data_IF_556592385882
#
_entry.id   IF_556592385882
#
_cell.length_a   1.000
_cell.length_b   1.000
_cell.length_c   1.000
_cell.angle_alpha   90.00
_cell.angle_beta   90.00
_cell.angle_gamma   90.00
#
_symmetry.space_group_name_H-M   'P 1'
#
loop_
_entity.id
_entity.type
_entity.pdbx_description
1 polymer ?
#
# COMPACT_ATOMS: atom_id res chain seq x y z
N UNK A 1 6.46 -53.17 4.53
CA UNK A 1 7.05 -51.95 3.39
C UNK A 1 5.39 -51.63 2.46
N UNK A 2 5.28 -50.57 2.71
CA UNK A 2 3.91 -50.04 2.57
C UNK A 2 3.45 -49.49 1.41
N UNK A 3 3.72 -49.23 -0.05
CA UNK A 3 3.77 -48.96 -1.32
C UNK A 3 2.79 -47.58 -1.37
N UNK A 4 3.20 -46.43 -1.12
CA UNK A 4 2.03 -45.10 -1.34
C UNK A 4 1.77 -45.60 -2.57
N UNK A 5 0.91 -45.75 -3.03
CA UNK A 5 -0.33 -45.41 -4.03
C UNK A 5 0.17 -44.77 -4.37
N UNK A 6 0.77 -44.26 -6.03
CA UNK A 6 1.29 -43.30 -6.87
C UNK A 6 -0.10 -41.71 -6.75
N UNK A 7 -0.90 -42.69 -7.54
CA UNK A 7 -2.05 -41.42 -7.39
C UNK A 7 -2.08 -40.72 -6.38
N UNK A 8 -2.29 -41.02 -5.43
CA UNK A 8 -2.18 -40.47 -3.66
C UNK A 8 -1.06 -39.29 -3.58
N UNK A 9 0.46 -39.16 -4.32
CA UNK A 9 1.06 -38.50 -4.39
C UNK A 9 0.75 -36.87 -5.34
N UNK A 10 0.10 -37.18 -6.27
CA UNK A 10 0.12 -36.44 -7.15
C UNK A 10 -1.11 -35.69 -6.86
N UNK A 11 -2.06 -35.62 -6.41
CA UNK A 11 -3.25 -35.12 -5.81
C UNK A 11 -2.81 -34.46 -4.51
N UNK A 12 -1.99 -35.00 -3.77
CA UNK A 12 -1.05 -33.88 -2.78
C UNK A 12 -0.29 -32.89 -2.97
N UNK A 13 0.46 -33.20 -4.35
CA UNK A 13 1.58 -32.29 -4.76
C UNK A 13 0.07 -31.00 -5.77
N UNK A 14 -1.02 -31.85 -5.97
CA UNK A 14 -1.59 -30.62 -6.42
C UNK A 14 -2.50 -29.65 -5.48
N UNK A 15 -2.88 -30.39 -4.51
CA UNK A 15 -3.29 -29.37 -3.45
C UNK A 15 -2.21 -28.71 -2.54
N UNK A 16 -1.40 -28.75 -2.63
CA UNK A 16 0.11 -28.23 -1.97
C UNK A 16 0.63 -26.91 -3.33
N UNK A 17 0.15 -26.96 -4.27
CA UNK A 17 0.18 -25.85 -5.27
C UNK A 17 -0.98 -25.24 -5.26
N UNK A 18 -2.27 -25.41 -5.04
CA UNK A 18 -3.71 -24.77 -5.16
C UNK A 18 -3.43 -23.78 -3.99
N UNK A 19 -2.61 -24.14 -2.64
CA UNK A 19 -2.32 -23.48 -1.30
C UNK A 19 -1.13 -22.28 -1.92
N UNK A 20 -0.67 -22.25 -2.55
CA UNK A 20 0.15 -21.27 -2.92
C UNK A 20 -0.01 -19.56 -3.73
N UNK A 21 -1.13 -20.31 -4.48
CA UNK A 21 -1.64 -19.09 -5.35
C UNK A 21 -2.43 -18.06 -4.44
N UNK A 22 -2.85 -18.60 -3.38
CA UNK A 22 -3.54 -17.89 -2.35
C UNK A 22 -2.80 -16.75 -1.43
N UNK A 23 -1.43 -16.47 -1.61
CA UNK A 23 -0.46 -15.54 -1.11
C UNK A 23 -0.17 -14.40 -2.05
N UNK A 24 -0.86 -14.40 -3.48
CA UNK A 24 -0.54 -13.18 -4.03
C UNK A 24 -1.00 -11.55 -3.55
N UNK A 25 -1.07 -11.66 -2.54
CA UNK A 25 -1.50 -9.93 -1.66
C UNK A 25 -0.24 -9.58 -1.36
N UNK A 26 1.15 -9.48 -2.13
CA UNK A 26 2.04 -8.24 -1.76
C UNK A 26 2.64 -8.02 -0.31
N UNK A 27 3.48 -8.93 0.25
CA UNK A 27 3.28 -8.94 1.72
C UNK A 27 3.82 -7.49 2.29
N UNK A 28 2.91 -7.10 2.65
CA UNK A 28 3.35 -5.70 3.86
C UNK A 28 4.24 -6.16 4.87
N UNK A 29 4.46 -7.50 5.33
CA UNK A 29 4.84 -7.23 6.19
C UNK A 29 6.36 -7.57 5.66
N UNK A 30 6.48 -7.87 4.35
CA UNK A 30 7.85 -8.04 3.90
C UNK A 30 8.38 -6.76 4.19
N UNK A 31 7.78 -5.57 3.69
CA UNK A 31 8.24 -3.96 3.07
C UNK A 31 8.45 -2.97 4.61
N UNK A 32 6.67 -3.25 5.27
CA UNK A 32 6.32 -2.30 6.40
C UNK A 32 5.83 -2.53 7.66
N UNK A 33 6.00 -1.82 8.28
CA UNK A 33 5.82 -2.41 10.00
C UNK A 33 4.82 -2.04 10.40
N UNK A 34 3.93 -2.77 11.01
CA UNK A 34 2.64 -2.73 11.38
C UNK A 34 2.70 -1.77 12.78
N UNK A 35 3.62 -1.57 13.72
CA UNK A 35 4.29 -1.16 14.48
C UNK A 35 4.60 0.44 14.30
N UNK A 36 4.80 0.79 13.01
CA UNK A 36 5.36 2.28 13.20
C UNK A 36 4.12 2.68 12.15
N UNK A 37 3.33 3.24 12.46
CA UNK A 37 1.97 3.85 12.06
C UNK A 37 2.71 5.43 11.42
N UNK A 38 2.20 5.70 10.61
CA UNK A 38 2.99 7.25 10.39
C UNK A 38 1.60 8.11 9.97
N UNK A 39 0.96 9.54 10.22
CA UNK A 39 0.19 10.63 10.43
C UNK A 39 1.30 11.74 9.48
N UNK A 40 1.41 11.87 8.05
CA UNK A 40 2.23 12.90 7.51
C UNK A 40 1.55 13.67 6.84
N UNK A 41 1.67 15.01 7.19
CA UNK A 41 1.00 16.11 6.18
C UNK A 41 1.83 16.59 5.39
N UNK A 42 1.42 16.66 4.06
CA UNK A 42 2.53 17.27 3.39
C UNK A 42 2.18 17.56 1.78
N UNK A 43 2.77 18.44 1.00
CA UNK A 43 2.55 18.69 -0.29
C UNK A 43 2.97 17.97 -1.18
N UNK A 44 1.80 17.81 -2.13
CA UNK A 44 2.27 16.78 -3.11
C UNK A 44 3.08 17.10 -3.86
N UNK A 45 4.28 16.43 -4.36
CA UNK A 45 5.02 16.45 -5.19
C UNK A 45 4.61 16.27 -6.93
N UNK A 46 4.07 14.59 -6.78
CA UNK A 46 3.45 13.77 -7.80
C UNK A 46 3.29 12.61 -7.54
N UNK A 47 2.56 12.12 -8.46
CA UNK A 47 2.21 10.29 -8.63
C UNK A 47 2.67 10.16 -9.85
N UNK A 48 3.17 9.03 -9.50
CA UNK A 48 3.70 8.01 -10.38
C UNK A 48 2.58 6.88 -10.34
N UNK A 49 2.11 6.72 -12.04
CA UNK A 49 1.02 5.50 -12.06
C UNK A 49 1.33 4.20 -12.71
N UNK A 50 2.35 3.57 -11.45
CA UNK A 50 3.09 2.39 -12.46
C UNK A 50 2.50 1.24 -11.74
N UNK A 51 2.35 -0.33 -12.68
CA UNK A 51 2.16 -1.48 -12.03
C UNK A 51 3.41 -2.33 -11.78
N UNK A 52 3.29 -2.97 -10.52
CA UNK A 52 2.03 -3.11 -9.50
C UNK A 52 1.29 -2.26 -8.83
N UNK A 53 2.42 -1.69 -8.14
CA UNK A 53 2.59 -0.34 -7.12
C UNK A 53 2.10 1.30 -7.60
N UNK A 54 1.18 2.38 -7.82
CA UNK A 54 1.45 3.48 -7.89
C UNK A 54 1.56 3.97 -6.76
N UNK A 55 2.75 5.30 -6.68
CA UNK A 55 3.83 5.96 -5.92
C UNK A 55 3.22 7.58 -5.47
N UNK A 56 2.88 7.65 -4.16
CA UNK A 56 2.55 9.56 -4.22
C UNK A 56 4.17 9.82 -3.42
N UNK A 57 4.41 11.25 -3.84
CA UNK A 57 5.33 11.61 -3.88
C UNK A 57 5.04 13.02 -3.16
N UNK A 58 5.47 13.01 -1.57
CA UNK A 58 4.81 14.08 -0.25
C UNK A 58 6.20 15.09 0.22
N UNK A 59 5.98 16.14 -0.56
CA UNK A 59 7.45 16.86 0.71
C UNK A 59 6.32 17.23 2.05
N UNK A 60 7.02 16.55 3.33
CA UNK A 60 6.94 16.77 4.84
C UNK A 60 8.10 17.45 5.05
N UNK A 61 7.24 18.56 5.77
CA UNK A 61 8.46 19.71 6.31
C UNK A 61 8.34 19.11 8.35
N UNK A 62 9.57 18.42 8.21
CA UNK A 62 9.66 18.44 9.87
C UNK A 62 9.67 19.68 10.90
N UNK A 63 9.76 18.94 12.20
CA UNK A 63 9.66 20.63 13.30
C UNK A 63 10.89 21.30 13.11
N UNK A 64 12.32 20.38 12.82
CA UNK A 64 13.13 21.32 12.70
C UNK A 64 13.55 22.60 11.21
N UNK A 65 11.91 22.76 10.73
CA UNK A 65 11.95 23.41 9.34
C UNK A 65 12.44 23.02 8.41
N UNK A 66 13.30 21.53 8.08
CA UNK A 66 13.82 20.73 7.08
C UNK A 66 12.43 20.07 6.46
N UNK A 67 12.73 19.88 5.06
CA UNK A 67 12.04 19.38 3.92
C UNK A 67 12.19 18.00 3.47
N UNK A 68 11.81 16.66 3.82
CA UNK A 68 11.97 15.67 3.49
C UNK A 68 10.84 14.97 2.36
N UNK A 69 11.05 14.92 1.24
CA UNK A 69 10.22 14.08 0.35
C UNK A 69 9.88 12.47 0.51
N UNK A 70 8.87 11.98 1.27
CA UNK A 70 8.12 10.24 1.23
C UNK A 70 7.77 10.15 -0.05
N UNK A 71 7.98 9.11 -0.27
CA UNK A 71 7.06 7.83 -1.28
C UNK A 71 6.41 7.05 -0.70
N UNK A 72 4.80 7.47 -1.22
CA UNK A 72 3.93 6.20 -0.38
C UNK A 72 3.62 5.30 -1.33
N UNK A 73 3.60 4.53 -1.00
CA UNK A 73 3.11 2.96 -2.16
C UNK A 73 1.56 2.92 -1.69
N UNK A 74 0.65 2.94 -2.97
CA UNK A 74 -0.66 2.95 -3.30
C UNK A 74 -0.74 1.23 -3.72
N UNK A 75 -1.90 1.18 -4.43
CA UNK A 75 -2.19 -0.10 -4.99
C UNK A 75 -1.78 -0.26 -6.65
N UNK A 76 -2.23 -0.80 -7.47
CA UNK A 76 -2.10 -0.79 -8.48
C UNK A 76 -2.99 0.61 -9.22
N UNK A 77 -2.69 0.89 -10.17
CA UNK A 77 -3.34 1.97 -11.35
C UNK A 77 -5.08 1.43 -11.15
N UNK A 78 -5.02 0.41 -11.67
CA UNK A 78 -6.72 -0.05 -11.55
C UNK A 78 -7.32 0.04 -10.21
N UNK A 79 -6.56 -0.33 -9.44
CA UNK A 79 -7.15 -0.28 -8.23
C UNK A 79 -7.55 1.08 -7.51
N UNK A 80 -6.69 1.68 -7.44
CA UNK A 80 -6.89 2.80 -7.51
C UNK A 80 -7.87 4.25 -8.12
N UNK A 81 -8.19 3.72 -9.43
CA UNK A 81 -9.27 4.60 -10.40
C UNK A 81 -10.71 3.73 -9.51
N UNK A 82 -10.62 2.73 -9.30
CA UNK A 82 -11.86 2.17 -8.78
C UNK A 82 -12.24 3.14 -7.20
N UNK A 83 -11.10 3.13 -6.79
CA UNK A 83 -11.11 3.46 -5.04
C UNK A 83 -11.64 5.54 -5.48
N UNK A 84 -11.92 5.85 -6.64
CA UNK A 84 -12.51 7.06 -7.09
C UNK A 84 -10.71 7.77 -7.21
N UNK A 85 -9.71 7.36 -7.15
CA UNK A 85 -8.74 8.25 -7.74
C UNK A 85 -8.87 8.59 -9.51
N UNK A 86 -8.84 9.67 -9.65
CA UNK A 86 -8.49 10.54 -11.09
C UNK A 86 -6.94 10.53 -11.66
N UNK A 87 -6.50 10.29 -13.02
CA UNK A 87 -5.02 11.17 -12.92
C UNK A 87 -4.81 12.48 -12.45
N UNK A 88 -5.80 13.47 -12.37
CA UNK A 88 -5.51 14.70 -11.68
C UNK A 88 -6.26 14.89 -10.36
N UNK A 89 -6.18 13.61 -10.14
CA UNK A 89 -7.11 13.87 -8.08
C UNK A 89 -6.32 14.26 -7.41
N UNK A 90 -5.11 14.18 -7.68
CA UNK A 90 -3.76 14.71 -7.03
C UNK A 90 -2.79 15.48 -7.34
N UNK A 91 -3.01 16.90 -7.86
CA UNK A 91 -2.48 17.75 -8.17
C UNK A 91 -0.98 18.32 -7.54
N UNK A 92 -0.05 18.28 -8.10
CA UNK A 92 1.31 18.78 -7.34
C UNK A 92 0.58 20.07 -7.01
N UNK A 93 1.21 20.52 -5.84
CA UNK A 93 0.98 21.41 -4.67
C UNK A 93 0.09 21.43 -3.59
N UNK A 94 -0.89 20.31 -3.82
CA UNK A 94 -2.30 19.85 -3.39
C UNK A 94 -1.67 19.22 -1.88
N UNK A 95 -2.22 20.18 -0.69
CA UNK A 95 -1.43 19.75 0.53
C UNK A 95 -2.88 18.07 1.33
N UNK A 96 -2.33 17.55 1.48
CA UNK A 96 -2.63 16.24 1.80
C UNK A 96 -2.40 15.70 3.78
N UNK A 97 -3.47 15.02 3.99
CA UNK A 97 -2.98 14.08 5.38
C UNK A 97 -3.09 12.77 4.77
N UNK A 98 -1.57 11.61 4.59
CA UNK A 98 -1.51 10.50 4.69
C UNK A 98 -1.27 10.10 5.82
N UNK A 99 -2.48 8.75 5.96
CA UNK A 99 -2.35 7.53 6.99
C UNK A 99 -2.15 6.56 6.34
N UNK A 100 -1.26 6.15 7.38
CA UNK A 100 -0.10 4.54 6.66
C UNK A 100 0.82 3.74 7.37
N UNK A 101 2.18 3.31 6.88
CA UNK A 101 2.86 2.40 7.71
C UNK A 101 4.25 2.62 7.36
N UNK A 102 4.99 2.90 8.29
CA UNK A 102 6.31 2.92 7.68
C UNK A 102 7.54 1.95 6.77
N UNK A 103 8.04 2.40 6.04
CA UNK A 103 9.07 1.00 5.73
C UNK A 103 9.72 0.85 6.93
N UNK A 104 10.14 -0.54 7.06
CA UNK A 104 11.02 -1.56 8.11
C UNK A 104 12.70 -0.69 8.09
N UNK A 105 13.02 -0.32 6.84
CA UNK A 105 14.55 -0.38 7.01
C UNK A 105 14.95 1.32 7.22
N UNK A 106 13.29 2.03 7.66
CA UNK A 106 13.49 3.29 8.23
C UNK A 106 13.53 4.58 7.50
N UNK A 107 13.54 4.03 6.10
CA UNK A 107 13.59 5.25 4.77
C UNK A 107 12.31 6.03 4.79
N UNK A 108 12.53 6.92 4.46
CA UNK A 108 10.82 7.87 4.09
C UNK A 108 10.09 7.38 2.97
N UNK A 109 10.00 6.21 3.23
CA UNK A 109 8.98 5.24 2.37
C UNK A 109 7.80 4.56 3.53
N UNK A 110 7.04 4.37 2.74
CA UNK A 110 5.62 3.75 3.53
C UNK A 110 4.56 3.25 2.57
N UNK A 111 3.78 2.62 3.07
CA UNK A 111 2.54 2.55 2.54
C UNK A 111 1.25 3.35 2.82
N UNK A 112 0.29 3.95 2.00
CA UNK A 112 -0.67 4.68 2.40
C UNK A 112 -1.84 3.74 3.14
N UNK A 113 -2.79 4.25 3.50
CA UNK A 113 -4.27 3.52 3.95
C UNK A 113 -4.88 4.38 3.85
N UNK A 114 -5.06 5.96 3.75
CA UNK A 114 -6.00 6.89 3.46
C UNK A 114 -5.68 7.91 3.27
N UNK A 115 -6.05 8.72 2.43
CA UNK A 115 -5.41 10.23 2.28
C UNK A 115 -6.39 11.07 2.31
N UNK A 116 -6.51 12.26 3.63
CA UNK A 116 -7.66 12.75 3.44
C UNK A 116 -6.93 14.38 3.01
N UNK A 117 -7.77 15.07 2.03
CA UNK A 117 -7.51 16.17 1.81
C UNK A 117 -7.86 17.53 2.82
N UNK A 118 -7.70 19.20 2.56
CA UNK A 118 -7.96 19.76 3.15
C UNK A 118 -9.18 20.12 3.54
N UNK A 119 -10.44 20.07 2.71
CA UNK A 119 -11.52 20.04 2.19
C UNK A 119 -12.62 19.02 3.15
N UNK A 120 -11.79 17.74 3.88
CA UNK A 120 -12.19 16.30 4.61
C UNK A 120 -12.60 14.94 3.75
N UNK A 121 -12.25 15.48 2.53
CA UNK A 121 -12.58 14.45 1.35
C UNK A 121 -11.52 13.60 1.62
N UNK A 122 -12.20 11.74 1.41
CA UNK A 122 -10.89 10.56 1.53
C UNK A 122 -10.92 10.08 0.66
N UNK A 123 -9.47 9.52 0.23
CA UNK A 123 -9.30 8.59 -0.84
C UNK A 123 -8.55 7.52 -0.12
N UNK A 124 -9.05 5.75 -0.59
CA UNK A 124 -8.28 5.25 0.07
C UNK A 124 -7.17 4.57 -0.43
N UNK A 125 -6.18 3.78 -0.70
CA UNK A 125 -5.02 3.53 -0.87
C UNK A 125 -4.82 2.29 -2.25
N UNK A 126 -5.80 1.63 -1.50
CA UNK A 126 -5.98 0.23 -1.83
C UNK A 126 -4.57 -1.04 -2.22
N UNK A 127 -3.65 -0.21 -1.05
CA UNK A 127 -2.37 -1.33 -1.16
C UNK A 127 -2.45 -2.37 -0.07
N UNK A 128 -1.48 -2.57 0.04
CA UNK A 128 -1.36 -3.79 1.00
C UNK A 128 -1.38 -3.12 2.53
N UNK A 129 -1.56 -1.81 3.26
CA UNK A 129 -1.84 -1.70 4.43
C UNK A 129 -3.57 -1.89 4.87
N UNK A 130 -3.05 -2.38 5.85
CA UNK A 130 -4.96 -2.95 6.71
C UNK A 130 -5.63 -1.61 6.58
N UNK A 131 -7.13 -2.02 6.33
CA UNK A 131 -7.68 -0.66 6.21
C UNK A 131 -7.59 0.19 4.94
N UNK A 132 -6.92 -0.40 4.11
CA UNK A 132 -6.48 0.46 2.61
C UNK A 132 -7.73 0.26 1.28
N UNK A 133 -8.58 -0.42 2.28
CA UNK A 133 -9.96 -0.85 0.54
C UNK A 133 -11.16 0.05 1.31
N UNK A 134 -11.63 0.81 2.42
CA UNK A 134 -12.02 1.57 2.97
C UNK A 134 -12.97 0.85 3.87
N UNK A 135 -13.12 -0.99 3.91
CA UNK A 135 -13.68 -1.53 4.80
C UNK A 135 -13.51 -1.46 6.30
N UNK A 136 -14.09 -1.19 7.36
CA UNK A 136 -13.67 -0.74 8.57
C UNK A 136 -13.20 -2.27 9.34
N UNK A 137 -12.34 -2.40 9.62
CA UNK A 137 -12.09 -3.67 10.55
C UNK A 137 -13.14 -4.09 11.26
N UNK A 138 -13.89 -5.14 11.01
CA UNK A 138 -14.71 -5.91 11.51
C UNK A 138 -14.52 -6.67 12.62
#
# INVERSE_FOLDING_TARGET
>A
MNRVPTKLAFLAAGLLASAAFAWAHHAFAAEFDINRPIKLRGTVVKMDWINPHSWIHIDVKGADGKVVTWMIEGGSPNVLLRLGFTKDALPAGSEIVMDGFQAKDGSNRGVGKVLTFADGRKLFLGGSAPGANGESDK
#
